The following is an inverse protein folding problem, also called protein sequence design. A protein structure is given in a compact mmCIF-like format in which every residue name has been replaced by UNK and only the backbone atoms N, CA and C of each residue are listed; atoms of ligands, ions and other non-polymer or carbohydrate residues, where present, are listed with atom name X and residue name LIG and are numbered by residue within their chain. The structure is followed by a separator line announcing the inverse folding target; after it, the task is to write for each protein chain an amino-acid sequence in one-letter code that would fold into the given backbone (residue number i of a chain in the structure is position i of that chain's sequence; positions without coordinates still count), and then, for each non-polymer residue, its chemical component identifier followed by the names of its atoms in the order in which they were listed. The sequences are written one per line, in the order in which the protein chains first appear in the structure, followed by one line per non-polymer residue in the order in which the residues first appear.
data_IF_256542026331
#
_entry.id   IF_256542026331
#
_cell.length_a   1.000
_cell.length_b   1.000
_cell.length_c   1.000
_cell.angle_alpha   90.00
_cell.angle_beta   90.00
_cell.angle_gamma   90.00
#
_symmetry.space_group_name_H-M   'P 1'
#
loop_
_entity.id
_entity.type
_entity.pdbx_description
1 polymer ?
#
# COMPACT_ATOMS: atom_id res chain seq x y z
N UNK A 1 12.91 13.17 21.96
CA UNK A 1 13.31 12.46 20.85
C UNK A 1 13.81 11.97 19.81
N UNK A 2 13.77 10.82 20.83
CA UNK A 2 13.59 9.31 20.14
C UNK A 2 12.88 8.61 19.61
N UNK A 3 11.27 8.75 20.22
CA UNK A 3 10.17 9.02 20.05
C UNK A 3 9.66 9.85 18.27
N UNK A 4 10.30 10.37 17.94
CA UNK A 4 9.74 11.01 16.61
C UNK A 4 10.64 10.74 15.44
N UNK A 5 11.60 9.97 16.03
CA UNK A 5 12.51 9.74 14.52
C UNK A 5 12.18 8.10 14.77
N UNK A 6 11.74 7.40 15.70
CA UNK A 6 11.02 6.04 15.28
C UNK A 6 9.69 6.12 15.24
N UNK A 7 9.28 6.74 15.09
CA UNK A 7 7.49 6.94 14.61
C UNK A 7 7.69 7.68 13.31
N UNK A 8 8.37 8.46 12.98
CA UNK A 8 8.75 8.96 11.15
C UNK A 8 9.40 7.02 10.68
N UNK A 9 10.34 6.57 11.50
CA UNK A 9 10.80 5.68 10.47
C UNK A 9 9.65 4.59 10.47
N UNK A 10 8.72 4.56 11.50
CA UNK A 10 7.48 3.05 11.78
C UNK A 10 6.76 3.57 10.39
N UNK A 11 6.73 4.53 10.21
CA UNK A 11 5.73 5.46 9.22
C UNK A 11 6.39 5.25 7.87
N UNK A 12 7.80 5.27 7.62
CA UNK A 12 7.89 4.83 6.08
C UNK A 12 8.34 3.43 5.89
N UNK A 13 8.62 2.49 7.40
CA UNK A 13 8.56 1.23 6.87
C UNK A 13 6.82 0.40 6.65
N UNK A 14 6.18 1.20 7.02
CA UNK A 14 4.42 1.36 7.04
C UNK A 14 4.43 1.17 5.15
N UNK A 15 4.63 2.44 4.98
CA UNK A 15 4.92 2.78 3.44
C UNK A 15 5.41 1.92 2.49
N UNK A 16 6.37 1.75 2.90
CA UNK A 16 7.06 0.66 2.17
C UNK A 16 6.44 -0.52 1.87
N UNK A 17 6.29 -1.19 2.81
CA UNK A 17 5.41 -2.55 3.45
C UNK A 17 3.92 -2.43 2.19
N UNK A 18 3.10 -1.46 2.07
CA UNK A 18 2.02 -0.94 1.52
C UNK A 18 2.57 -1.06 -0.19
N UNK A 19 3.72 -0.50 -0.05
CA UNK A 19 3.87 -0.10 -1.70
C UNK A 19 4.45 -1.51 -2.52
N UNK A 20 5.05 -2.21 -1.68
CA UNK A 20 5.39 -3.89 -1.86
C UNK A 20 4.15 -4.85 -2.43
N UNK A 21 3.54 -4.47 -1.52
CA UNK A 21 2.23 -4.63 -1.38
C UNK A 21 1.34 -4.46 -3.01
N UNK A 22 0.85 -3.38 -2.88
CA UNK A 22 0.80 -2.63 -4.29
C UNK A 22 0.82 -3.36 -5.75
N UNK A 23 2.88 -3.51 -5.38
CA UNK A 23 3.50 -4.00 -7.11
C UNK A 23 3.24 -4.95 -7.03
N UNK A 24 2.75 -6.33 -5.67
CA UNK A 24 2.28 -7.72 -5.94
C UNK A 24 0.52 -7.92 -6.77
N UNK A 25 -0.12 -6.94 -6.31
CA UNK A 25 -1.35 -6.87 -6.73
C UNK A 25 -1.53 -6.43 -8.44
N UNK A 26 -0.46 -5.47 -8.58
CA UNK A 26 -0.49 -5.06 -9.95
C UNK A 26 0.04 -6.18 -11.05
N UNK A 27 1.22 -6.66 -10.58
CA UNK A 27 1.79 -7.56 -11.21
C UNK A 27 1.03 -9.14 -11.06
N UNK A 28 0.37 -9.17 -10.56
CA UNK A 28 -0.98 -10.10 -10.39
C UNK A 28 -1.84 -9.82 -11.57
N UNK A 29 -2.56 -8.58 -11.56
CA UNK A 29 -3.54 -8.49 -12.45
C UNK A 29 -2.78 -8.11 -13.83
N UNK A 30 -1.48 -7.96 -14.68
CA UNK A 30 -0.39 -8.07 -15.06
C UNK A 30 -0.59 -9.51 -15.72
N UNK A 31 -0.24 -10.50 -15.08
CA UNK A 31 -0.13 -11.65 -15.49
C UNK A 31 -1.58 -12.25 -15.47
N UNK A 32 -3.09 -12.05 -15.08
CA UNK A 32 -4.00 -12.49 -15.52
C UNK A 32 -4.88 -11.59 -16.78
N UNK A 33 -4.11 -10.50 -17.58
CA UNK A 33 -4.91 -10.37 -18.25
C UNK A 33 -5.60 -10.69 -19.47
N UNK A 34 -5.12 -11.79 -19.69
CA UNK A 34 -5.32 -12.70 -20.63
C UNK A 34 -6.73 -13.40 -20.43
N UNK A 35 -6.96 -13.50 -18.46
CA UNK A 35 -8.01 -14.57 -18.10
C UNK A 35 -8.99 -14.09 -17.87
N UNK A 36 -10.09 -14.94 -18.74
CA UNK A 36 -11.27 -14.70 -18.61
C UNK A 36 -12.50 -14.66 -17.64
N UNK A 37 -12.56 -13.47 -17.17
CA UNK A 37 -13.57 -13.03 -16.12
C UNK A 37 -12.56 -12.44 -15.04
N UNK A 38 -11.64 -12.42 -15.18
CA UNK A 38 -10.63 -11.83 -13.97
C UNK A 38 -11.07 -10.46 -13.68
N UNK A 39 -11.59 -9.88 -12.71
CA UNK A 39 -11.45 -8.89 -12.01
C UNK A 39 -10.41 -8.16 -11.42
N UNK A 40 -10.01 -7.38 -11.70
CA UNK A 40 -8.10 -6.23 -11.64
C UNK A 40 -8.78 -6.07 -10.15
N UNK A 41 -7.59 -5.85 -9.06
CA UNK A 41 -7.56 -5.73 -7.37
C UNK A 41 -6.33 -4.71 -7.79
N UNK A 42 -6.92 -3.62 -6.76
CA UNK A 42 -5.90 -2.60 -6.41
C UNK A 42 -6.65 -1.95 -4.94
N UNK A 43 -5.89 -1.14 -4.03
CA UNK A 43 -6.26 -0.57 -2.52
C UNK A 43 -5.97 0.99 -2.90
N UNK A 44 -6.56 2.12 -1.60
CA UNK A 44 -6.35 2.65 -1.65
C UNK A 44 -5.22 3.10 -0.83
N UNK A 45 -3.86 3.33 -1.37
CA UNK A 45 -2.46 3.50 -0.90
C UNK A 45 -2.58 4.32 0.36
N UNK A 46 -3.69 5.70 0.18
CA UNK A 46 -3.98 6.81 1.60
C UNK A 46 -4.50 6.45 2.17
N UNK A 47 -5.90 5.78 2.52
CA UNK A 47 -6.34 5.08 3.21
C UNK A 47 -5.65 3.56 3.76
N UNK A 48 -5.24 2.81 3.39
CA UNK A 48 -4.70 1.79 3.93
C UNK A 48 -3.38 2.29 4.66
N UNK A 49 -2.30 3.38 4.44
CA UNK A 49 -1.54 4.09 5.15
C UNK A 49 -1.95 4.42 6.44
N UNK A 50 -2.82 5.55 6.58
CA UNK A 50 -3.91 6.69 7.38
C UNK A 50 -4.07 4.84 8.61
N UNK A 51 -4.93 4.01 8.15
CA UNK A 51 -4.99 2.70 8.96
C UNK A 51 -3.47 2.24 9.51
N UNK A 52 -2.68 2.26 8.56
CA UNK A 52 -1.18 1.37 9.67
C UNK A 52 -0.72 2.64 9.90
N UNK A 53 -0.85 3.36 9.85
CA UNK A 53 -0.04 4.49 11.23
C UNK A 53 -1.11 5.35 11.70
N UNK A 54 -2.21 5.27 11.90
CA UNK A 54 -3.30 5.58 12.92
C UNK A 54 -3.32 4.20 13.91
N UNK A 55 -2.99 2.94 14.14
CA UNK A 55 -3.02 1.94 14.99
C UNK A 55 -2.67 2.03 16.08
N UNK A 56 -2.61 4.13 17.02
CA UNK A 56 -2.61 3.51 18.53
C UNK A 56 -3.64 4.83 19.24
N UNK A 57 -4.65 5.04 18.14
CA UNK A 57 -5.65 5.98 18.85
C UNK A 57 -6.88 5.92 18.15
N UNK A 58 -7.89 5.75 19.13
CA UNK A 58 -9.42 6.09 18.12
C UNK A 58 -10.10 5.01 17.23
N UNK A 59 -11.14 4.22 16.91
CA UNK A 59 -11.99 3.92 16.69
C UNK A 59 -12.47 5.73 15.00
N UNK A 60 -11.77 5.37 13.96
CA UNK A 60 -12.09 5.91 13.22
C UNK A 60 -13.32 5.10 12.47
N UNK A 61 -14.93 5.81 12.88
CA UNK A 61 -15.71 5.19 12.19
C UNK A 61 -15.91 5.85 11.06
N UNK A 62 -15.61 5.57 9.79
CA UNK A 62 -16.06 5.69 8.58
C UNK A 62 -16.78 4.64 8.10
N UNK A 63 -17.50 4.14 8.65
CA UNK A 63 -18.66 3.15 8.17
C UNK A 63 -19.82 3.49 7.68
N UNK A 64 -20.28 4.57 7.50
CA UNK A 64 -21.65 5.28 7.61
C UNK A 64 -22.33 5.81 6.06
N UNK A 65 -21.07 5.25 4.99
CA UNK A 65 -22.19 5.84 3.96
C UNK A 65 -21.67 4.99 2.18
N UNK A 66 -21.58 3.60 2.49
CA UNK A 66 -21.32 2.86 1.39
C UNK A 66 -21.99 1.85 1.90
N UNK A 67 -23.34 2.04 1.22
CA UNK A 67 -24.57 0.89 1.43
C UNK A 67 -24.23 -0.28 -0.18
N UNK A 68 -24.36 -1.75 0.32
CA UNK A 68 -23.65 -2.65 -0.62
C UNK A 68 -22.47 -3.01 -0.39
N UNK A 69 -21.61 -3.04 0.57
CA UNK A 69 -20.98 -3.98 0.95
C UNK A 69 -21.66 -5.33 1.77
N UNK A 70 -22.15 -6.08 0.42
CA UNK A 70 -22.45 -7.78 1.01
C UNK A 70 -21.48 -8.60 1.75
N UNK A 71 -21.56 -8.54 2.79
CA UNK A 71 -20.40 -9.35 4.18
C UNK A 71 -20.59 -10.33 3.82
N UNK A 72 -19.23 -10.86 3.59
CA UNK A 72 -18.64 -12.01 3.33
C UNK A 72 -17.88 -12.65 4.49
N UNK A 73 -17.75 -13.62 5.17
CA UNK A 73 -17.61 -13.86 6.71
C UNK A 73 -16.08 -13.65 7.33
N UNK A 74 -15.95 -12.86 7.95
CA UNK A 74 -14.01 -12.36 8.45
C UNK A 74 -13.68 -14.12 9.47
N UNK A 75 -12.97 -14.68 8.43
CA UNK A 75 -11.75 -15.18 8.58
C UNK A 75 -10.74 -14.64 9.56
N UNK A 76 -10.68 -14.80 10.74
CA UNK A 76 -9.61 -14.83 11.81
C UNK A 76 -8.31 -14.38 11.20
N UNK A 77 -7.52 -13.78 10.95
CA UNK A 77 -6.34 -13.68 10.47
C UNK A 77 -5.72 -12.25 10.59
N UNK A 78 -5.03 -11.61 10.90
CA UNK A 78 -4.06 -10.40 10.28
C UNK A 78 -4.58 -9.25 10.60
N UNK A 79 -5.26 -8.10 11.65
CA UNK A 79 -5.69 -6.91 11.39
C UNK A 79 -5.03 -5.58 11.00
N UNK A 80 -4.16 -6.05 9.61
CA UNK A 80 -3.22 -4.63 9.06
C UNK A 80 -3.28 -5.31 7.18
N UNK A 81 -3.90 -6.27 6.95
CA UNK A 81 -4.25 -6.08 5.19
C UNK A 81 -5.28 -5.31 4.65
N UNK A 82 -4.89 -4.64 4.16
CA UNK A 82 -5.42 -2.98 3.18
C UNK A 82 -6.57 -3.70 2.73
N UNK A 83 -7.79 -3.12 2.79
CA UNK A 83 -9.11 -3.48 2.21
C UNK A 83 -8.83 -3.25 0.37
N UNK A 84 -8.79 -4.54 -0.26
CA UNK A 84 -9.21 -4.24 -1.67
C UNK A 84 -10.13 -3.38 -2.26
N UNK A 85 -10.29 -2.92 -3.47
CA UNK A 85 -10.77 -2.48 -4.19
C UNK A 85 -11.21 -3.28 -5.77
N UNK A 86 -11.84 -3.51 -5.78
CA UNK A 86 -12.22 -4.06 -7.14
C UNK A 86 -12.76 -3.14 -7.89
N UNK A 87 -11.87 -3.37 -9.69
CA UNK A 87 -11.91 -2.31 -10.41
C UNK A 87 -13.25 -2.45 -11.16
N UNK A 88 -13.99 -1.16 -11.02
CA UNK A 88 -15.12 -1.38 -11.76
C UNK A 88 -14.88 -1.74 -13.65
N UNK A 89 -15.58 -2.28 -14.30
CA UNK A 89 -15.05 -2.67 -16.01
C UNK A 89 -14.99 -1.25 -16.51
N UNK A 90 -13.79 -0.54 -16.92
CA UNK A 90 -13.51 0.38 -17.95
C UNK A 90 -14.02 0.34 -19.30
N UNK A 91 -13.94 -0.60 -19.92
CA UNK A 91 -14.33 -1.17 -21.11
C UNK A 91 -14.86 -2.58 -21.04
N UNK A 92 -16.22 -3.00 -21.76
CA UNK A 92 -16.64 -4.26 -22.15
C UNK A 92 -16.33 -4.87 -22.97
N UNK A 93 -14.70 -5.61 -22.04
CA UNK A 93 -14.26 -6.78 -23.06
C UNK A 93 -15.13 -8.09 -22.97
N UNK A 94 -15.29 -8.64 -24.58
CA UNK A 94 -16.23 -9.55 -24.34
C UNK A 94 -15.93 -10.55 -23.39
N UNK A 95 -14.99 -11.24 -22.50
CA UNK A 95 -14.23 -11.93 -21.95
C UNK A 95 -14.59 -11.58 -20.46
N UNK A 96 -15.35 -10.47 -20.52
CA UNK A 96 -15.81 -9.65 -19.01
C UNK A 96 -14.42 -9.61 -17.66
N UNK A 97 -12.91 -9.63 -18.53
CA UNK A 97 -11.76 -9.08 -17.83
C UNK A 97 -11.52 -7.61 -18.17
N UNK A 98 -11.83 -7.17 -16.22
CA UNK A 98 -11.42 -5.76 -16.05
C UNK A 98 -9.92 -5.26 -16.41
N UNK A 99 -8.81 -5.85 -16.56
CA UNK A 99 -7.29 -5.62 -16.34
C UNK A 99 -7.98 -4.33 -17.62
N UNK A 100 -6.49 -3.53 -17.70
CA UNK A 100 -6.71 -2.55 -18.81
C UNK A 100 -4.71 -2.62 -18.11
N UNK A 101 -4.23 -2.98 -19.42
CA UNK A 101 -2.99 -3.47 -19.59
C UNK A 101 -1.63 -2.49 -19.39
N UNK A 102 -2.27 -1.32 -20.19
CA UNK A 102 -1.13 0.37 -20.53
C UNK A 102 -1.59 1.29 -18.85
N UNK A 103 -2.19 0.75 -18.45
CA UNK A 103 -2.91 1.50 -16.99
C UNK A 103 -1.79 0.63 -16.07
N UNK A 104 -1.79 -0.55 -16.05
CA UNK A 104 -1.38 -1.45 -14.95
C UNK A 104 0.11 -1.56 -15.47
N UNK A 105 0.42 -1.29 -16.75
CA UNK A 105 2.03 -1.11 -17.21
C UNK A 105 2.42 0.17 -15.93
N UNK A 106 1.99 1.04 -16.69
CA UNK A 106 2.18 3.02 -15.81
C UNK A 106 1.85 3.02 -14.53
N UNK A 107 0.79 2.27 -13.71
CA UNK A 107 1.20 2.24 -12.46
C UNK A 107 2.26 1.22 -11.95
N UNK A 108 2.35 0.10 -12.75
CA UNK A 108 3.26 -0.83 -11.73
C UNK A 108 5.37 -0.38 -11.92
N UNK A 109 5.41 1.05 -12.86
CA UNK A 109 6.52 1.92 -12.96
C UNK A 109 6.46 2.85 -11.81
N UNK A 110 5.13 3.68 -12.01
CA UNK A 110 5.16 4.79 -10.60
C UNK A 110 5.33 4.09 -9.62
N UNK A 111 4.41 2.72 -9.17
CA UNK A 111 5.00 2.08 -8.05
C UNK A 111 6.41 1.95 -7.70
N UNK A 112 6.78 1.31 -8.43
CA UNK A 112 8.93 0.74 -8.27
C UNK A 112 9.09 1.93 -8.00
N UNK A 113 9.43 3.20 -8.84
CA UNK A 113 9.93 4.31 -8.37
C UNK A 113 9.50 5.24 -7.19
N UNK A 114 8.55 5.12 -6.80
CA UNK A 114 7.67 5.67 -5.38
C UNK A 114 8.40 4.25 -4.15
N UNK A 115 8.27 3.25 -4.33
CA UNK A 115 9.43 1.80 -3.66
C UNK A 115 10.65 2.52 -3.33
N UNK A 116 11.02 2.53 -4.66
CA UNK A 116 12.48 2.81 -4.86
C UNK A 116 12.77 4.17 -3.67
N UNK A 117 12.58 5.38 -4.08
CA UNK A 117 12.59 6.45 -3.50
C UNK A 117 12.28 6.58 -1.78
N UNK A 118 11.37 5.62 -1.51
CA UNK A 118 11.21 5.47 0.18
C UNK A 118 12.40 4.79 0.72
N UNK A 119 12.48 3.62 -0.16
CA UNK A 119 14.22 2.93 0.39
C UNK A 119 15.13 4.26 0.43
N UNK A 120 15.28 4.84 -0.42
CA UNK A 120 16.44 5.92 -0.20
C UNK A 120 16.15 6.88 0.84
N UNK A 121 14.91 7.14 1.27
CA UNK A 121 14.44 7.97 2.50
C UNK A 121 15.06 7.26 3.66
N UNK A 122 14.74 5.84 4.10
CA UNK A 122 15.15 5.20 5.16
C UNK A 122 16.35 5.39 5.16
N UNK A 123 17.01 4.66 4.13
CA UNK A 123 18.65 4.66 4.17
C UNK A 123 19.37 6.33 4.61
N UNK A 124 18.55 7.20 4.29
CA UNK A 124 18.86 8.54 4.27
C UNK A 124 18.61 8.70 5.95
N UNK A 125 17.51 8.37 6.42
CA UNK A 125 16.81 9.03 8.03
C UNK A 125 17.71 8.01 8.99
N UNK A 126 18.27 6.46 8.05
CA UNK A 126 19.02 5.72 9.46
C UNK A 126 20.64 6.34 9.15
N UNK A 127 20.94 6.36 8.36
CA UNK A 127 22.65 7.20 8.31
C UNK A 127 22.68 8.12 8.87
N UNK A 128 22.07 9.63 8.83
CA UNK A 128 21.65 10.69 9.26
C UNK A 128 21.46 10.45 10.78
N UNK A 129 20.81 9.48 11.32
CA UNK A 129 20.75 9.42 12.82
C UNK A 129 22.42 8.64 13.18
N UNK A 130 22.38 7.41 12.46
CA UNK A 130 23.91 7.14 12.97
C UNK A 130 25.11 8.29 13.35
N UNK A 131 24.84 8.70 12.23
CA UNK A 131 25.94 9.61 11.97
C UNK A 131 25.76 11.29 13.19
N UNK A 132 24.77 11.50 13.42
CA UNK A 132 24.36 12.27 15.02
C UNK A 132 24.87 11.79 15.92
N UNK A 133 24.60 10.14 15.99
CA UNK A 133 24.93 9.45 17.48
C UNK A 133 26.64 8.86 17.22
N UNK A 134 27.48 9.23 16.30
CA UNK A 134 28.49 9.36 16.42
C UNK A 134 29.13 10.58 16.48
N UNK A 135 28.77 11.63 16.03
CA UNK A 135 29.81 12.78 16.22
C UNK A 135 29.57 13.02 17.49
N UNK A 136 28.67 13.03 18.92
CA UNK A 136 28.20 13.00 20.04
C UNK A 136 29.63 12.55 21.12
N UNK A 137 30.15 11.56 19.98
CA UNK A 137 31.64 10.60 20.78
C UNK A 137 33.02 11.20 20.45
N UNK A 138 32.82 11.99 19.44
CA UNK A 138 33.82 12.44 18.93
C UNK A 138 34.63 13.81 19.63
N UNK A 139 34.07 14.05 20.65
CA UNK A 139 34.27 15.15 21.40
C UNK A 139 35.46 14.60 22.49
#
# INVERSE_FOLDING_TARGET
MINRLTSNLDFQMHALTLRAERQRLIASNIANADTPGYVARDFNFAQALQQASGGGRSGFKLAENAGLAREMPSGSGRGNEPRLNYAAPSQTNLDRNTVDMDRERASFVDNALKYESTLRFINASVKTTLDSMKGHNAA
#
